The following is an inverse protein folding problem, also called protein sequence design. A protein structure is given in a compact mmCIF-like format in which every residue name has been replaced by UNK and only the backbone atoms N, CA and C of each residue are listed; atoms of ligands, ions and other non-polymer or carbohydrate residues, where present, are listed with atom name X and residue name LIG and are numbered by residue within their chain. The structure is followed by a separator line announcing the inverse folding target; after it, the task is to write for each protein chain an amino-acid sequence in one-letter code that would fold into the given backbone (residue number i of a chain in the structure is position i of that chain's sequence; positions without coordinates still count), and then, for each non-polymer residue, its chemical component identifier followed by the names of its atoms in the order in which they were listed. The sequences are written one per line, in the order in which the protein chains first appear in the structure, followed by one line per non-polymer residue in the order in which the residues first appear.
data_IF_254960308755
#
_entry.id   IF_254960308755
#
_cell.length_a   1.000
_cell.length_b   1.000
_cell.length_c   1.000
_cell.angle_alpha   90.00
_cell.angle_beta   90.00
_cell.angle_gamma   90.00
#
_symmetry.space_group_name_H-M   'P 1'
#
loop_
_entity.id
_entity.type
_entity.pdbx_description
1 polymer ?
#
# COMPACT_ATOMS: atom_id res chain seq x y z
N UNK A 1 3.81 -6.34 20.73
CA UNK A 1 4.19 -5.35 19.40
C UNK A 1 3.92 -3.81 20.35
N UNK A 2 4.34 -2.75 20.10
CA UNK A 2 4.20 -1.76 20.63
C UNK A 2 2.93 -0.96 19.87
N UNK A 3 2.17 -0.31 20.58
CA UNK A 3 0.74 1.01 20.00
C UNK A 3 1.13 1.62 19.17
N UNK A 4 2.07 2.17 18.76
CA UNK A 4 3.13 2.72 18.02
C UNK A 4 3.39 1.68 16.91
N UNK A 5 3.88 0.62 16.92
CA UNK A 5 3.96 -0.37 16.07
C UNK A 5 2.54 -1.18 15.30
N UNK A 6 1.57 -1.35 15.88
CA UNK A 6 0.41 -1.73 15.36
C UNK A 6 -0.46 -0.28 14.57
N UNK A 7 -0.18 1.06 15.18
CA UNK A 7 -0.48 1.71 14.06
C UNK A 7 0.18 1.84 12.85
N UNK A 8 1.49 1.79 12.94
CA UNK A 8 2.26 1.86 11.37
C UNK A 8 1.90 0.60 10.45
N UNK A 9 1.50 -0.43 10.66
CA UNK A 9 1.26 -1.78 10.47
C UNK A 9 -0.18 -1.39 9.85
N UNK A 10 -1.16 -0.89 10.74
CA UNK A 10 -2.54 -0.87 9.72
C UNK A 10 -2.49 0.56 8.91
N UNK A 11 -1.82 1.23 9.26
CA UNK A 11 -1.54 2.34 8.02
C UNK A 11 -1.05 1.81 6.83
N UNK A 12 0.14 0.76 6.74
CA UNK A 12 0.83 -0.08 5.52
C UNK A 12 -0.27 -0.44 4.95
N UNK A 13 -1.49 -1.85 5.70
CA UNK A 13 -2.57 -1.97 5.14
C UNK A 13 -3.26 -1.41 4.39
N UNK A 14 -4.08 -0.66 5.66
CA UNK A 14 -4.54 0.32 4.41
C UNK A 14 -4.43 1.03 3.70
N UNK A 15 -3.21 1.72 3.17
CA UNK A 15 -2.36 2.41 2.50
C UNK A 15 -2.37 1.36 0.96
N UNK A 16 -1.72 -0.01 1.11
CA UNK A 16 -1.93 -0.60 0.24
C UNK A 16 -3.27 -1.44 -0.36
N UNK A 17 -4.27 -1.65 0.71
CA UNK A 17 -5.36 -1.89 0.42
C UNK A 17 -6.30 -0.62 -0.89
N UNK A 18 -6.07 0.43 -0.46
CA UNK A 18 -6.26 1.80 -1.40
C UNK A 18 -5.77 1.79 -2.59
N UNK A 19 -4.78 1.86 -2.74
CA UNK A 19 -3.60 1.72 -3.85
C UNK A 19 -4.16 0.04 -4.90
N UNK A 20 -4.62 -0.74 -4.31
CA UNK A 20 -4.93 -1.60 -5.01
C UNK A 20 -6.38 -1.72 -5.30
N UNK A 21 -7.44 -1.05 -4.50
CA UNK A 21 -9.35 -0.55 -5.33
C UNK A 21 -8.44 0.13 -5.91
N UNK A 22 -7.46 1.18 -6.60
CA UNK A 22 -7.74 2.15 -7.94
C UNK A 22 -7.51 1.51 -8.68
N UNK A 23 -6.41 0.63 -8.36
CA UNK A 23 -5.84 -0.69 -9.80
C UNK A 23 -6.71 -0.91 -10.75
N UNK A 24 -7.97 -1.03 -9.67
CA UNK A 24 -9.07 -1.29 -10.55
C UNK A 24 -10.27 -0.73 -11.11
N UNK A 25 -9.81 0.76 -11.18
CA UNK A 25 -9.91 1.91 -12.06
C UNK A 25 -9.89 2.24 -12.94
N UNK A 26 -10.63 3.10 -13.99
CA UNK A 26 -10.00 3.25 -15.48
C UNK A 26 -9.21 4.81 -15.52
N UNK A 27 -7.96 4.21 -15.03
CA UNK A 27 -6.69 5.00 -14.87
C UNK A 27 -5.70 5.07 -16.32
N UNK A 28 -4.53 5.86 -16.21
CA UNK A 28 -4.22 6.12 -17.41
C UNK A 28 -2.80 4.60 -16.74
N UNK A 29 -1.74 4.36 -17.91
CA UNK A 29 -0.80 3.34 -17.68
C UNK A 29 0.53 3.73 -16.90
N UNK A 30 0.49 4.89 -16.81
CA UNK A 30 1.71 5.64 -16.10
C UNK A 30 0.92 5.70 -14.66
N UNK A 31 -0.10 6.03 -14.35
CA UNK A 31 -0.26 6.09 -13.12
C UNK A 31 -1.11 4.82 -12.18
N UNK A 32 -1.41 3.90 -12.70
CA UNK A 32 -1.19 2.34 -12.70
C UNK A 32 -0.07 1.88 -12.26
N UNK A 33 1.38 2.44 -13.24
CA UNK A 33 2.42 1.88 -12.69
C UNK A 33 2.65 2.73 -11.59
N UNK A 34 2.62 3.69 -11.13
CA UNK A 34 2.92 4.79 -10.00
C UNK A 34 2.32 3.56 -9.10
N UNK A 35 0.67 3.12 -8.85
CA UNK A 35 0.06 2.81 -7.51
C UNK A 35 0.38 1.21 -7.58
N UNK A 36 1.30 0.08 -8.36
CA UNK A 36 1.58 -0.88 -8.53
C UNK A 36 3.15 -0.86 -7.60
N UNK A 37 4.19 0.58 -8.00
CA UNK A 37 5.37 0.89 -6.82
C UNK A 37 4.80 1.19 -5.49
N UNK A 38 4.22 1.74 -5.32
CA UNK A 38 3.41 2.26 -3.99
C UNK A 38 2.67 0.97 -3.38
N UNK A 39 1.86 0.24 -4.41
CA UNK A 39 1.28 -1.61 -3.55
C UNK A 39 2.82 -2.23 -2.93
N UNK A 40 3.59 -2.21 -3.73
CA UNK A 40 5.21 -3.12 -3.77
C UNK A 40 5.65 -2.52 -2.42
N UNK A 41 5.70 -1.26 -2.34
CA UNK A 41 6.59 -0.47 -0.89
C UNK A 41 5.46 -1.00 -0.02
N UNK A 42 4.82 -0.79 -0.04
CA UNK A 42 3.89 -1.40 0.97
C UNK A 42 3.70 -2.90 1.59
N UNK A 43 3.99 -3.84 0.68
CA UNK A 43 3.91 -5.01 0.77
C UNK A 43 5.28 -5.56 1.51
N UNK A 44 6.50 -4.76 0.77
CA UNK A 44 7.96 -4.82 1.87
C UNK A 44 7.75 -3.99 3.13
N UNK A 45 7.36 -3.28 3.41
CA UNK A 45 7.07 -2.48 5.41
C UNK A 45 6.63 -3.74 5.33
N UNK A 46 5.46 -4.08 5.31
CA UNK A 46 4.28 -5.10 5.85
C UNK A 46 5.69 -6.70 6.40
N UNK A 47 6.11 -6.59 5.22
CA UNK A 47 7.12 -7.83 5.60
C UNK A 47 8.09 -7.85 6.43
N UNK A 48 8.66 -6.19 7.00
CA UNK A 48 9.65 -6.16 7.40
C UNK A 48 9.26 -5.48 9.09
N UNK A 49 8.04 -5.45 9.35
CA UNK A 49 7.75 -4.69 10.40
C UNK A 49 6.94 -6.31 11.48
#
# INVERSE_FOLDING_TARGET
MSILTAIKVNWHKLSRNYHMLLLEDCLDHEFKLKLRRKVEYHVLKLSNY
#
